data_IF_887715229007
#
_entry.id   IF_887715229007
#
_cell.length_a   1.000
_cell.length_b   1.000
_cell.length_c   1.000
_cell.angle_alpha   90.00
_cell.angle_beta   90.00
_cell.angle_gamma   90.00
#
_symmetry.space_group_name_H-M   'P 1'
#
loop_
_entity.id
_entity.type
_entity.pdbx_description
1 polymer ?
#
# COMPACT_ATOMS: atom_id res chain seq x y z
N UNK A 1 21.52 -46.17 43.51
CA UNK A 1 20.52 -45.16 43.79
C UNK A 1 21.09 -44.05 42.99
N UNK A 2 22.20 -43.99 42.56
CA UNK A 2 22.69 -42.71 41.54
C UNK A 2 22.58 -42.91 40.14
N UNK A 3 22.21 -44.12 39.24
CA UNK A 3 21.52 -44.12 38.33
C UNK A 3 20.46 -43.22 37.70
N UNK A 4 19.44 -43.68 38.53
CA UNK A 4 18.01 -42.76 38.03
C UNK A 4 18.38 -41.06 38.26
N UNK A 5 19.23 -40.60 39.00
CA UNK A 5 19.21 -39.40 38.74
C UNK A 5 19.83 -39.13 37.84
N UNK A 6 21.03 -39.69 37.07
CA UNK A 6 21.06 -39.16 35.79
C UNK A 6 20.28 -39.32 34.72
N UNK A 7 19.38 -40.67 34.59
CA UNK A 7 18.65 -40.80 33.48
C UNK A 7 17.58 -39.82 33.16
N UNK A 8 16.84 -38.88 34.76
CA UNK A 8 16.34 -38.19 35.05
C UNK A 8 16.77 -36.86 34.25
N UNK A 9 18.51 -36.65 34.84
CA UNK A 9 18.36 -35.31 33.84
C UNK A 9 18.63 -35.48 32.60
N UNK A 10 19.14 -36.64 32.28
CA UNK A 10 19.08 -36.81 30.63
C UNK A 10 18.14 -36.46 29.86
N UNK A 11 17.19 -37.16 30.56
CA UNK A 11 15.26 -36.98 29.86
C UNK A 11 14.83 -35.60 29.93
N UNK A 12 15.31 -34.63 30.90
CA UNK A 12 14.68 -33.50 30.94
C UNK A 12 16.03 -32.52 29.90
N UNK A 13 17.19 -33.02 29.35
CA UNK A 13 18.01 -32.30 28.53
C UNK A 13 17.32 -32.83 27.25
N UNK A 14 17.31 -34.09 27.08
CA UNK A 14 16.65 -34.47 25.82
C UNK A 14 14.68 -33.59 25.34
N UNK A 15 13.87 -33.47 26.27
CA UNK A 15 12.95 -32.58 26.20
C UNK A 15 13.22 -31.02 26.02
N UNK A 16 14.05 -30.31 26.64
CA UNK A 16 14.84 -29.03 26.22
C UNK A 16 15.35 -28.92 24.73
N UNK A 17 15.90 -30.04 24.00
CA UNK A 17 16.72 -30.07 23.54
C UNK A 17 15.24 -30.05 21.75
N UNK A 18 13.84 -31.07 22.27
CA UNK A 18 12.91 -31.00 21.52
C UNK A 18 12.10 -29.98 21.80
N UNK A 19 11.89 -29.02 22.77
CA UNK A 19 11.20 -27.98 23.06
C UNK A 19 12.11 -26.74 22.12
N UNK A 20 13.36 -26.38 22.30
CA UNK A 20 13.96 -25.79 21.41
C UNK A 20 14.42 -25.48 19.74
N UNK A 21 14.11 -27.09 19.29
CA UNK A 21 13.97 -27.79 18.00
C UNK A 21 12.84 -26.85 17.43
N UNK A 22 11.77 -26.83 18.22
CA UNK A 22 10.33 -26.64 17.72
C UNK A 22 10.18 -25.02 17.72
N UNK A 23 10.87 -24.31 19.05
CA UNK A 23 10.90 -22.96 18.93
C UNK A 23 11.51 -22.28 17.54
N UNK A 24 12.73 -23.38 17.49
CA UNK A 24 13.21 -22.85 15.90
C UNK A 24 12.63 -22.83 14.59
N UNK A 25 11.90 -23.88 14.92
CA UNK A 25 10.80 -24.26 13.76
C UNK A 25 10.03 -22.93 13.86
N UNK A 26 9.37 -22.58 14.73
CA UNK A 26 7.88 -21.72 14.73
C UNK A 26 8.57 -20.42 14.52
N UNK A 27 9.93 -19.63 14.97
CA UNK A 27 10.69 -19.10 14.56
C UNK A 27 10.57 -18.94 12.78
N UNK A 28 11.26 -19.85 12.78
CA UNK A 28 11.77 -19.69 11.35
C UNK A 28 10.62 -19.70 10.33
N UNK A 29 9.35 -20.74 10.53
CA UNK A 29 7.66 -20.48 10.29
C UNK A 29 7.45 -19.04 9.83
N UNK A 30 7.16 -18.19 11.39
CA UNK A 30 7.27 -16.77 11.40
C UNK A 30 7.81 -15.80 10.72
N UNK A 31 9.38 -16.11 10.40
CA UNK A 31 10.27 -15.31 9.65
C UNK A 31 9.99 -15.38 8.38
N UNK A 32 9.35 -17.05 7.77
CA UNK A 32 9.33 -16.64 6.40
C UNK A 32 8.19 -15.89 5.58
N UNK A 33 7.34 -15.63 6.29
CA UNK A 33 6.26 -14.69 5.85
C UNK A 33 6.43 -13.08 5.69
N UNK A 34 7.54 -12.25 5.97
CA UNK A 34 7.96 -11.49 5.29
C UNK A 34 9.28 -11.97 4.17
N UNK A 35 9.20 -11.88 2.66
CA UNK A 35 10.30 -11.57 2.11
C UNK A 35 10.97 -11.32 2.42
N UNK A 36 12.57 -10.70 2.31
CA UNK A 36 13.38 -9.61 2.14
C UNK A 36 12.66 -8.53 0.94
N UNK A 37 11.97 -8.98 -0.47
CA UNK A 37 10.95 -8.58 -0.95
C UNK A 37 10.39 -7.86 -0.51
N UNK A 38 9.14 -8.70 -0.39
CA UNK A 38 8.12 -8.16 0.82
C UNK A 38 8.25 -6.29 1.37
N UNK A 39 9.23 -6.73 2.08
CA UNK A 39 10.05 -5.54 3.10
C UNK A 39 10.94 -4.24 2.70
N UNK A 40 11.04 -4.66 0.94
CA UNK A 40 11.96 -3.92 0.27
C UNK A 40 10.68 -3.19 -0.59
N UNK A 41 9.66 -4.01 -0.91
CA UNK A 41 8.32 -3.93 -1.62
C UNK A 41 7.41 -2.76 -0.97
N UNK A 42 7.54 -2.92 0.51
CA UNK A 42 6.56 -2.00 1.73
C UNK A 42 7.40 -1.07 1.69
N UNK A 43 8.51 -0.49 1.78
CA UNK A 43 9.53 0.43 2.44
C UNK A 43 9.72 1.12 0.85
N UNK A 44 9.62 0.72 -0.22
CA UNK A 44 9.74 1.60 -1.44
C UNK A 44 8.08 2.03 -1.83
N UNK A 45 6.46 0.94 -1.22
CA UNK A 45 5.76 1.74 -1.59
C UNK A 45 5.32 2.62 -0.10
N UNK A 46 6.02 2.71 0.79
CA UNK A 46 5.99 3.87 1.70
C UNK A 46 6.48 5.10 1.43
N UNK A 47 7.88 4.79 0.73
CA UNK A 47 8.86 6.13 0.43
C UNK A 47 8.29 6.58 -1.17
N UNK A 48 7.89 6.02 -1.82
CA UNK A 48 6.61 6.67 -2.83
C UNK A 48 5.42 7.03 -2.57
N UNK A 49 5.15 6.73 -1.25
CA UNK A 49 3.46 7.08 -0.72
C UNK A 49 3.04 8.17 -1.23
N UNK A 50 3.94 9.46 -1.56
CA UNK A 50 3.90 10.89 -1.28
C UNK A 50 3.71 11.37 -2.70
N UNK A 51 3.11 11.56 -3.79
CA UNK A 51 2.61 12.45 -4.35
C UNK A 51 1.27 12.76 -4.79
N UNK A 52 0.28 11.43 -4.78
CA UNK A 52 -0.90 11.75 -5.02
C UNK A 52 -2.49 12.45 -4.77
N UNK A 53 -1.75 11.77 -3.10
CA UNK A 53 -2.70 12.58 -2.41
C UNK A 53 -2.76 13.86 -2.76
N UNK A 54 -1.64 14.28 -2.05
CA UNK A 54 -1.33 16.17 -3.02
C UNK A 54 -1.86 16.22 -4.30
N UNK A 55 -1.60 16.25 -5.01
CA UNK A 55 -1.73 15.97 -6.79
C UNK A 55 -3.75 15.99 -7.03
N UNK A 56 -4.37 14.64 -5.71
CA UNK A 56 -5.49 14.54 -6.12
C UNK A 56 -6.66 15.62 -5.33
N UNK A 57 -5.98 16.68 -4.34
CA UNK A 57 -6.37 17.71 -3.48
C UNK A 57 -5.90 19.13 -4.45
N UNK A 58 -5.00 19.05 -5.12
CA UNK A 58 -4.56 20.67 -5.97
C UNK A 58 -5.98 19.96 -7.04
N UNK A 59 -5.72 18.95 -7.78
CA UNK A 59 -7.04 19.00 -8.39
C UNK A 59 -8.01 19.27 -8.47
N UNK A 60 -8.46 18.73 -6.94
CA UNK A 60 -9.50 19.08 -6.20
C UNK A 60 -9.93 20.46 -6.52
N UNK A 61 -8.84 21.20 -5.70
CA UNK A 61 -8.95 22.96 -4.93
C UNK A 61 -8.99 23.39 -7.03
N UNK A 62 -8.87 23.17 -8.09
CA UNK A 62 -8.49 24.09 -9.18
C UNK A 62 -9.73 23.31 -9.84
N UNK A 63 -10.59 22.22 -9.73
CA UNK A 63 -11.32 22.16 -10.07
C UNK A 63 -12.94 22.87 -9.81
N UNK A 64 -13.44 23.81 -10.83
CA UNK A 64 -14.65 24.58 -10.93
C UNK A 64 -15.56 24.40 -10.02
N UNK A 65 -16.45 24.94 -9.47
CA UNK A 65 -17.90 24.72 -8.39
C UNK A 65 -18.52 24.04 -9.34
N UNK A 66 -18.84 24.48 -10.28
CA UNK A 66 -19.83 23.88 -11.65
C UNK A 66 -19.47 22.54 -11.88
N UNK A 67 -18.30 22.04 -11.58
CA UNK A 67 -18.07 20.77 -12.14
C UNK A 67 -17.63 19.71 -10.95
N UNK A 68 -17.92 18.67 -11.27
CA UNK A 68 -18.03 17.47 -10.72
C UNK A 68 -16.70 16.23 -11.15
N UNK A 69 -15.40 16.24 -10.76
CA UNK A 69 -15.07 14.51 -11.28
C UNK A 69 -15.50 13.50 -10.84
N UNK A 70 -15.92 12.56 -12.02
CA UNK A 70 -16.64 11.37 -10.88
C UNK A 70 -15.49 9.91 -11.63
N UNK A 71 -14.89 9.86 -12.23
CA UNK A 71 -13.81 9.00 -12.76
C UNK A 71 -12.60 9.42 -12.61
N UNK A 72 -11.36 8.22 -12.15
CA UNK A 72 -10.16 8.78 -12.42
C UNK A 72 -9.60 7.03 -12.46
N UNK A 73 -8.79 7.28 -14.15
CA UNK A 73 -8.38 5.73 -14.29
C UNK A 73 -6.26 6.33 -14.89
N UNK A 74 -5.80 5.34 -14.25
CA UNK A 74 -4.53 5.52 -14.73
C UNK A 74 -4.08 3.79 -15.14
N UNK A 75 -3.87 3.86 -16.76
CA UNK A 75 -3.36 2.52 -17.23
C UNK A 75 -2.50 3.05 -18.40
N UNK A 76 -1.77 2.23 -18.86
CA UNK A 76 -0.15 2.34 -20.12
C UNK A 76 -0.14 3.89 -19.88
N UNK A 77 0.48 4.55 -18.42
CA UNK A 77 0.83 5.65 -18.74
C UNK A 77 0.36 6.80 -18.50
N UNK A 78 -1.06 6.37 -18.73
CA UNK A 78 -1.40 7.76 -18.74
C UNK A 78 -2.92 7.66 -17.90
N UNK A 79 -2.86 8.80 -17.08
CA UNK A 79 -4.15 9.51 -16.56
C UNK A 79 -5.55 9.86 -17.31
N UNK A 80 -6.30 8.91 -17.15
CA UNK A 80 -7.84 9.85 -17.88
C UNK A 80 -8.17 9.98 -16.58
N UNK A 81 -8.75 11.62 -16.63
CA UNK A 81 -9.80 12.19 -15.46
C UNK A 81 -11.26 12.40 -16.20
N UNK A 82 -12.52 12.11 -15.42
CA UNK A 82 -13.61 11.84 -16.56
C UNK A 82 -14.57 12.97 -15.39
N UNK A 83 -15.23 14.09 -15.63
CA UNK A 83 -16.54 14.63 -15.08
C UNK A 83 -17.33 15.28 -15.77
N UNK A 84 -18.11 15.87 -15.22
CA UNK A 84 -19.17 16.54 -15.59
C UNK A 84 -19.26 17.78 -15.21
N UNK A 85 -19.95 18.78 -15.61
CA UNK A 85 -19.60 20.03 -15.81
C UNK A 85 -21.43 20.99 -16.11
N UNK A 86 -21.89 21.85 -15.46
CA UNK A 86 -22.64 22.74 -16.27
C UNK A 86 -22.65 23.03 -17.44
N UNK A 87 -23.60 23.08 -17.99
CA UNK A 87 -23.40 24.14 -19.70
C UNK A 87 -24.39 25.12 -19.44
N UNK A 88 -23.83 26.42 -19.64
CA UNK A 88 -24.49 27.42 -19.39
C UNK A 88 -25.14 28.18 -20.74
N UNK A 89 -26.09 28.88 -21.35
CA UNK A 89 -26.65 29.13 -22.64
C UNK A 89 -26.34 30.04 -23.59
N UNK A 90 -25.21 30.88 -23.06
CA UNK A 90 -24.40 32.05 -23.21
C UNK A 90 -22.76 31.68 -23.60
N UNK A 91 -22.61 30.42 -23.07
CA UNK A 91 -21.26 30.00 -23.41
C UNK A 91 -21.41 28.77 -23.71
N UNK A 92 -20.24 28.30 -24.77
CA UNK A 92 -19.62 27.21 -26.06
C UNK A 92 -19.29 25.89 -24.75
N UNK A 93 -20.49 24.77 -24.52
CA UNK A 93 -19.33 23.47 -23.96
C UNK A 93 -18.73 23.53 -24.21
N UNK A 94 -17.72 23.92 -25.33
CA UNK A 94 -16.20 23.22 -25.20
C UNK A 94 -15.02 24.48 -24.93
N UNK A 95 -15.55 25.81 -24.38
CA UNK A 95 -14.95 27.03 -23.39
C UNK A 95 -14.39 26.60 -22.19
N UNK A 96 -15.53 25.88 -21.82
CA UNK A 96 -15.60 25.33 -20.19
C UNK A 96 -14.53 24.18 -20.12
N UNK A 97 -14.72 23.30 -20.84
CA UNK A 97 -13.66 21.75 -20.80
C UNK A 97 -11.81 22.65 -21.36
N UNK A 98 -12.28 23.65 -21.89
CA UNK A 98 -10.63 24.26 -22.42
C UNK A 98 -9.97 25.45 -21.38
N UNK A 99 -10.95 25.82 -20.64
CA UNK A 99 -10.44 27.01 -19.53
C UNK A 99 -10.12 25.65 -18.38
N UNK A 100 -11.00 24.90 -18.07
CA UNK A 100 -10.39 23.72 -17.07
C UNK A 100 -8.72 23.28 -17.71
N UNK A 101 -8.88 22.79 -18.52
CA UNK A 101 -7.34 22.06 -18.81
C UNK A 101 -6.65 23.39 -18.92
N UNK A 102 -6.45 24.02 -18.98
CA UNK A 102 -5.63 25.49 -19.38
C UNK A 102 -5.14 25.94 -18.07
N UNK A 103 -5.99 25.76 -17.01
CA UNK A 103 -5.71 25.71 -15.40
C UNK A 103 -4.75 24.49 -14.88
N UNK A 104 -4.68 23.66 -15.65
CA UNK A 104 -4.07 21.86 -14.93
C UNK A 104 -2.54 22.44 -15.72
N UNK A 105 -2.14 23.15 -16.63
CA UNK A 105 -0.96 23.04 -17.55
C UNK A 105 0.51 24.25 -16.67
#
# INVERSE_FOLDING_TARGET
MVSRGYDKVIDQKKSEIKRIKQEIKDLRAKGKNLSKEDIMSLAKLEQDRFLWARNMELLGEMTPEDMAITGMKFKHNKLMVSGIANVYKDRKDFEIIDNYVNTLR
#
